data_IF_483054078329
#
_entry.id   IF_483054078329
#
_cell.length_a   1.000
_cell.length_b   1.000
_cell.length_c   1.000
_cell.angle_alpha   90.00
_cell.angle_beta   90.00
_cell.angle_gamma   90.00
#
_symmetry.space_group_name_H-M   'P 1'
#
loop_
_entity.id
_entity.type
_entity.pdbx_description
1 polymer ?
#
# COMPACT_ATOMS: atom_id res chain seq x y z
N UNK A 1 -1.70 9.78 0.39
CA UNK A 1 -2.43 8.67 0.76
C UNK A 1 -1.30 7.50 2.05
N UNK A 2 -2.28 7.30 2.85
CA UNK A 2 -1.37 6.92 4.15
C UNK A 2 -1.78 5.46 3.38
N UNK A 3 -1.49 4.10 4.01
CA UNK A 3 -1.92 2.84 4.28
C UNK A 3 -2.92 2.84 4.57
N UNK A 4 -3.90 3.30 5.80
CA UNK A 4 -4.97 3.27 5.64
C UNK A 4 -5.98 3.66 5.13
N UNK A 5 -5.82 4.79 4.41
CA UNK A 5 -6.37 4.84 2.90
C UNK A 5 -6.76 4.45 1.93
N UNK A 6 -5.45 3.67 1.47
CA UNK A 6 -5.37 3.22 0.25
C UNK A 6 -6.05 1.87 0.90
N UNK A 7 -5.66 1.25 2.05
CA UNK A 7 -6.61 -0.34 1.79
C UNK A 7 -8.18 -0.02 2.29
N UNK A 8 -8.75 1.02 2.48
CA UNK A 8 -9.94 1.55 2.49
C UNK A 8 -10.93 2.00 1.39
N UNK A 9 -9.37 2.45 0.41
CA UNK A 9 -10.40 2.35 -1.15
C UNK A 9 -10.43 1.13 -1.81
N UNK A 10 -9.00 -0.07 -1.55
CA UNK A 10 -8.83 -1.45 -1.72
C UNK A 10 -10.15 -2.03 -1.85
N UNK A 11 -10.81 -1.95 -0.43
CA UNK A 11 -12.01 -2.79 0.16
C UNK A 11 -13.53 -1.88 0.02
N UNK A 12 -13.40 -0.51 -0.52
CA UNK A 12 -14.50 -0.03 -1.39
C UNK A 12 -14.41 -0.73 -3.12
N UNK A 13 -13.52 -0.58 -3.77
CA UNK A 13 -13.61 -1.06 -5.04
C UNK A 13 -13.62 -2.39 -5.12
N UNK A 14 -13.52 -3.94 -4.13
CA UNK A 14 -14.07 -5.05 -4.18
C UNK A 14 -15.65 -4.72 -3.90
N UNK A 15 -16.19 -3.72 -3.11
CA UNK A 15 -17.40 -4.04 -3.04
C UNK A 15 -17.99 -3.17 -4.23
N UNK A 16 -17.26 -2.45 -5.07
CA UNK A 16 -17.58 -2.05 -6.42
C UNK A 16 -17.98 -2.90 -7.20
N UNK A 17 -16.79 -3.85 -7.38
CA UNK A 17 -16.50 -4.90 -8.33
C UNK A 17 -17.62 -6.45 -8.59
N UNK A 18 -17.90 -6.39 -6.79
CA UNK A 18 -18.73 -7.70 -6.73
C UNK A 18 -20.17 -7.31 -7.04
N UNK A 19 -20.57 -6.09 -6.94
CA UNK A 19 -22.09 -5.41 -7.06
C UNK A 19 -22.52 -5.62 -8.90
N UNK A 20 -21.53 -6.43 -9.60
CA UNK A 20 -22.48 -6.81 -10.91
C UNK A 20 -21.32 -5.42 -12.25
N UNK A 21 -20.39 -5.62 -12.32
CA UNK A 21 -20.09 -4.40 -12.73
C UNK A 21 -20.28 -4.81 -14.84
N UNK A 22 -19.75 -4.00 -15.35
CA UNK A 22 -19.42 -4.31 -17.12
C UNK A 22 -17.85 -4.93 -16.85
N UNK A 23 -18.13 -5.29 -18.19
CA UNK A 23 -16.20 -5.72 -18.27
C UNK A 23 -15.45 -4.58 -18.12
N UNK A 24 -15.74 -3.26 -19.31
CA UNK A 24 -14.79 -2.28 -18.98
C UNK A 24 -14.77 -1.52 -17.99
N UNK A 25 -16.06 -1.29 -16.94
CA UNK A 25 -15.73 -0.84 -16.04
C UNK A 25 -15.11 -1.80 -14.60
N UNK A 26 -15.27 -3.04 -14.94
CA UNK A 26 -14.10 -4.13 -13.91
C UNK A 26 -12.56 -3.66 -14.27
N UNK A 27 -12.70 -3.54 -15.92
CA UNK A 27 -10.58 -3.17 -16.24
C UNK A 27 -10.57 -2.00 -15.60
N UNK A 28 -11.42 -1.17 -15.26
CA UNK A 28 -10.77 0.33 -14.86
C UNK A 28 -10.39 -0.03 -12.76
N UNK A 29 -11.64 -0.73 -12.77
CA UNK A 29 -11.17 -0.94 -11.22
C UNK A 29 -10.60 -1.51 -10.78
N UNK A 30 -9.85 -2.28 -11.66
CA UNK A 30 -8.94 -3.49 -11.62
C UNK A 30 -7.30 -2.20 -11.98
N UNK A 31 -7.25 -1.91 -12.70
CA UNK A 31 -6.44 -0.71 -12.77
C UNK A 31 -5.89 -0.03 -11.81
N UNK A 32 -6.80 0.96 -11.34
CA UNK A 32 -6.91 1.72 -10.09
C UNK A 32 -6.32 0.77 -8.65
N UNK A 33 -6.93 -0.45 -8.64
CA UNK A 33 -6.57 -1.42 -7.31
C UNK A 33 -5.10 -1.94 -7.90
N UNK A 34 -4.78 -2.16 -9.12
CA UNK A 34 -3.19 -2.76 -8.91
C UNK A 34 -1.90 -0.91 -9.16
N UNK A 35 -2.85 -0.11 -9.31
CA UNK A 35 -1.89 1.44 -8.72
C UNK A 35 -1.98 1.50 -7.29
N UNK A 36 -2.86 1.45 -6.76
CA UNK A 36 -3.28 1.66 -5.34
C UNK A 36 -1.82 0.80 -4.37
N UNK A 37 -2.04 -0.71 -4.53
CA UNK A 37 -1.32 -1.82 -4.30
C UNK A 37 0.10 -1.56 -4.64
N UNK A 38 0.77 -1.18 -5.51
CA UNK A 38 1.52 -0.05 -6.28
C UNK A 38 2.06 0.92 -4.89
N UNK A 39 1.32 1.70 -4.78
CA UNK A 39 1.54 2.74 -3.92
C UNK A 39 1.53 1.87 -2.23
N UNK A 40 0.86 1.16 -2.06
CA UNK A 40 1.61 0.51 -0.76
C UNK A 40 2.85 -0.14 -0.48
N UNK A 41 2.65 -1.08 -1.98
CA UNK A 41 4.21 -1.32 -1.40
C UNK A 41 5.31 -0.53 -1.45
N UNK A 42 4.78 0.45 -2.10
CA UNK A 42 6.43 1.28 -1.98
C UNK A 42 6.57 2.09 -0.55
N UNK A 43 5.27 2.97 -0.13
CA UNK A 43 5.30 2.91 1.16
C UNK A 43 5.68 1.95 2.39
N UNK A 44 5.65 1.13 2.13
CA UNK A 44 5.73 -0.44 2.96
C UNK A 44 7.61 -0.22 2.91
N UNK A 45 7.60 -0.24 1.94
CA UNK A 45 9.58 -0.23 1.59
C UNK A 45 10.53 0.89 2.04
N UNK A 46 9.79 1.73 1.81
CA UNK A 46 10.02 3.52 2.85
C UNK A 46 10.03 3.31 4.33
N UNK A 47 8.78 2.70 4.75
CA UNK A 47 9.17 2.19 6.29
C UNK A 47 9.87 1.35 6.89
N UNK A 48 10.10 0.83 6.02
CA UNK A 48 11.03 -0.91 6.12
C UNK A 48 12.66 -0.48 6.36
N UNK A 49 12.63 1.18 5.29
CA UNK A 49 14.54 1.26 5.17
C UNK A 49 14.50 2.43 6.36
N UNK A 50 13.55 3.30 6.67
CA UNK A 50 13.46 3.75 7.68
C UNK A 50 13.89 3.23 9.18
N UNK A 51 12.95 2.43 9.39
CA UNK A 51 13.41 1.06 10.59
C UNK A 51 14.68 0.53 10.69
N UNK A 52 15.52 0.01 8.97
CA UNK A 52 16.18 -0.14 8.65
C UNK A 52 17.72 0.79 9.80
N UNK A 53 17.63 2.44 9.15
CA UNK A 53 18.52 2.94 9.77
C UNK A 53 18.26 3.48 11.48
N UNK A 54 16.84 3.40 11.38
CA UNK A 54 16.34 3.23 12.66
C UNK A 54 17.62 2.34 14.16
N UNK A 55 17.32 1.11 13.14
CA UNK A 55 18.07 -0.28 13.63
C UNK A 55 19.63 0.03 14.17
N UNK A 56 20.15 0.83 12.59
CA UNK A 56 21.69 0.90 12.44
C UNK A 56 22.09 2.25 13.55
N UNK A 57 21.44 2.58 13.64
CA UNK A 57 21.61 3.74 14.56
C UNK A 57 22.07 3.44 16.09
N UNK A 58 20.68 2.90 16.63
CA UNK A 58 20.22 2.35 17.92
C UNK A 58 21.61 1.22 17.93
N UNK A 59 22.26 0.54 16.70
CA UNK A 59 23.35 -1.05 17.31
C UNK A 59 24.60 0.15 17.60
N UNK A 60 24.55 1.15 16.62
CA UNK A 60 25.95 2.29 16.67
C UNK A 60 25.73 2.80 18.33
N UNK A 61 24.88 3.65 18.96
CA UNK A 61 25.02 4.00 20.01
C UNK A 61 24.99 3.10 21.22
N UNK A 62 24.82 1.59 21.18
CA UNK A 62 25.04 0.63 22.47
C UNK A 62 26.24 -0.51 22.06
N UNK A 63 26.64 -0.48 21.27
CA UNK A 63 28.29 -0.86 20.99
C UNK A 63 29.50 -0.21 22.00
N UNK A 64 29.22 0.53 22.48
CA UNK A 64 30.23 1.30 23.14
C UNK A 64 30.29 0.75 24.95
#
# INVERSE_FOLDING_TARGET
MNIEESLKRLEELTKEMESGVSIEEGMRLFEEGLSITKECMNLLKEYKGKLNQIKSEMDSLFSE
#
